data_IF_987944759616
#
_entry.id   IF_987944759616
#
_cell.length_a   1.000
_cell.length_b   1.000
_cell.length_c   1.000
_cell.angle_alpha   90.00
_cell.angle_beta   90.00
_cell.angle_gamma   90.00
#
_symmetry.space_group_name_H-M   'P 1'
#
loop_
_entity.id
_entity.type
_entity.pdbx_description
1 polymer ?
#
# COMPACT_ATOMS: atom_id res chain seq x y z
N UNK A 1 3.61 17.25 -14.00
CA UNK A 1 2.98 18.00 -15.00
C UNK A 1 3.69 18.94 -15.95
N UNK A 2 3.89 18.41 -17.22
CA UNK A 2 3.30 17.10 -18.46
C UNK A 2 5.08 15.80 -17.78
N UNK A 3 4.70 15.20 -17.19
CA UNK A 3 4.31 13.17 -17.62
C UNK A 3 4.58 13.41 -18.96
N UNK A 4 5.68 12.34 -18.79
CA UNK A 4 5.53 10.49 -19.06
C UNK A 4 4.94 10.76 -20.68
N UNK A 5 6.52 11.38 -21.48
CA UNK A 5 5.58 10.71 -22.90
C UNK A 5 7.11 10.77 -23.23
N UNK A 6 7.34 9.73 -23.42
CA UNK A 6 8.34 8.80 -24.19
C UNK A 6 8.46 7.22 -23.61
N UNK A 7 7.32 6.67 -23.40
CA UNK A 7 7.31 4.78 -23.08
C UNK A 7 6.85 4.47 -24.46
N UNK A 8 6.44 5.40 -25.90
CA UNK A 8 5.64 4.64 -26.58
C UNK A 8 6.09 5.19 -27.79
N UNK A 9 7.25 4.65 -28.31
CA UNK A 9 7.45 4.45 -29.99
C UNK A 9 8.37 3.27 -30.42
N UNK A 10 8.45 2.20 -31.44
CA UNK A 10 8.98 1.67 -32.45
C UNK A 10 9.38 0.17 -31.14
N UNK A 11 8.69 -0.80 -31.68
CA UNK A 11 8.34 -2.00 -32.65
C UNK A 11 9.68 -1.94 -33.93
N UNK A 12 9.55 -3.48 -33.74
CA UNK A 12 10.48 -4.63 -34.37
C UNK A 12 10.40 -5.23 -33.74
N UNK A 13 8.99 -6.78 -34.27
CA UNK A 13 8.80 -7.27 -35.79
C UNK A 13 10.07 -8.57 -35.81
N UNK A 14 9.00 -9.65 -35.76
CA UNK A 14 9.36 -11.32 -36.04
C UNK A 14 8.33 -12.31 -36.15
N UNK A 15 7.74 -12.27 -37.42
CA UNK A 15 6.70 -12.77 -37.68
C UNK A 15 6.78 -14.66 -38.29
N UNK A 16 5.73 -15.00 -38.33
CA UNK A 16 5.49 -16.00 -39.14
C UNK A 16 5.41 -17.61 -38.65
N UNK A 17 5.07 -18.72 -38.46
CA UNK A 17 3.54 -18.93 -38.76
C UNK A 17 3.70 -20.56 -39.66
N UNK A 18 2.69 -21.40 -39.31
CA UNK A 18 2.53 -22.97 -40.00
C UNK A 18 2.81 -24.30 -39.36
N UNK A 19 1.22 -24.90 -39.58
CA UNK A 19 1.54 -26.47 -39.20
C UNK A 19 0.96 -27.13 -38.21
N UNK A 20 0.20 -28.02 -37.76
CA UNK A 20 -0.90 -28.52 -38.84
C UNK A 20 -0.96 -29.82 -38.83
N UNK A 21 -2.18 -30.29 -37.87
CA UNK A 21 -3.35 -31.46 -37.96
C UNK A 21 -2.66 -32.33 -37.30
N UNK A 22 -3.87 -32.70 -36.22
CA UNK A 22 -4.92 -33.92 -35.77
C UNK A 22 -5.50 -34.45 -34.54
N UNK A 23 -7.21 -34.63 -35.07
CA UNK A 23 -8.16 -35.02 -34.47
C UNK A 23 -8.00 -36.39 -33.68
N UNK A 24 -8.41 -36.94 -32.43
CA UNK A 24 -9.69 -36.80 -32.27
C UNK A 24 -10.68 -36.96 -31.07
N UNK A 25 -11.92 -36.27 -31.23
CA UNK A 25 -13.03 -36.97 -30.68
C UNK A 25 -13.13 -37.41 -28.68
N UNK A 26 -13.52 -36.49 -28.27
CA UNK A 26 -14.27 -36.71 -26.86
C UNK A 26 -15.68 -36.18 -26.59
N UNK A 27 -16.30 -36.52 -26.67
CA UNK A 27 -18.04 -36.75 -26.32
C UNK A 27 -18.53 -34.85 -26.45
N UNK A 28 -19.99 -34.83 -27.28
CA UNK A 28 -20.86 -34.15 -26.85
C UNK A 28 -21.59 -34.29 -25.44
N UNK A 29 -21.40 -32.97 -24.87
CA UNK A 29 -22.22 -32.89 -23.78
C UNK A 29 -23.04 -31.82 -24.19
N UNK A 30 -24.87 -32.62 -24.25
CA UNK A 30 -25.77 -31.89 -24.76
C UNK A 30 -25.92 -30.68 -24.00
N UNK A 31 -26.23 -29.61 -24.25
CA UNK A 31 -26.89 -28.44 -23.66
C UNK A 31 -27.65 -28.29 -22.43
N UNK A 32 -27.02 -28.33 -21.01
CA UNK A 32 -27.59 -28.19 -19.91
C UNK A 32 -28.76 -26.78 -19.59
N UNK A 33 -29.86 -27.03 -19.68
CA UNK A 33 -30.92 -25.91 -19.04
C UNK A 33 -30.28 -24.44 -19.10
N UNK A 34 -31.09 -23.50 -19.92
CA UNK A 34 -31.10 -21.89 -19.88
C UNK A 34 -31.50 -21.82 -18.88
N UNK A 35 -30.53 -20.63 -18.25
CA UNK A 35 -29.93 -19.63 -17.27
C UNK A 35 -30.56 -18.44 -17.86
N UNK A 36 -31.01 -17.41 -17.78
CA UNK A 36 -31.25 -16.03 -18.38
C UNK A 36 -29.58 -15.51 -19.11
N UNK A 37 -30.10 -15.97 -20.31
CA UNK A 37 -28.97 -15.10 -21.08
C UNK A 37 -28.46 -13.83 -20.72
N UNK A 38 -26.76 -14.33 -20.07
CA UNK A 38 -25.84 -13.35 -19.89
C UNK A 38 -26.21 -11.66 -20.86
N UNK A 39 -26.34 -11.94 -21.90
CA UNK A 39 -26.50 -10.70 -23.04
C UNK A 39 -27.58 -10.04 -22.66
N UNK A 40 -28.61 -10.74 -22.02
CA UNK A 40 -29.92 -10.06 -22.05
C UNK A 40 -30.02 -9.06 -20.33
N UNK A 41 -29.31 -10.22 -19.58
CA UNK A 41 -29.18 -9.11 -18.28
C UNK A 41 -28.28 -8.05 -18.78
N UNK A 42 -27.24 -7.94 -19.05
CA UNK A 42 -25.96 -7.06 -19.67
C UNK A 42 -26.89 -5.74 -20.09
N UNK A 43 -27.54 -5.73 -21.29
CA UNK A 43 -28.70 -5.13 -21.47
C UNK A 43 -29.41 -4.22 -20.57
N UNK A 44 -29.84 -4.49 -19.98
CA UNK A 44 -30.70 -4.06 -18.66
C UNK A 44 -29.97 -3.39 -17.54
N UNK A 45 -28.13 -3.46 -17.57
CA UNK A 45 -27.30 -2.57 -17.18
C UNK A 45 -27.34 -0.90 -17.68
N UNK A 46 -28.01 -0.76 -18.71
CA UNK A 46 -27.71 0.36 -19.55
C UNK A 46 -28.59 1.28 -19.17
N UNK A 47 -30.14 0.58 -18.89
CA UNK A 47 -31.31 1.47 -18.42
C UNK A 47 -30.86 1.76 -16.68
N UNK A 48 -31.12 2.85 -16.15
CA UNK A 48 -31.11 3.00 -15.05
C UNK A 48 -32.29 2.06 -14.22
N UNK A 49 -33.71 1.84 -14.27
CA UNK A 49 -34.54 1.63 -13.82
C UNK A 49 -34.48 -0.01 -13.78
N UNK A 50 -33.69 -0.76 -14.47
CA UNK A 50 -33.80 -2.26 -14.45
C UNK A 50 -31.69 -2.45 -13.83
N UNK A 51 -30.78 -1.02 -13.78
CA UNK A 51 -29.50 -1.69 -13.67
C UNK A 51 -29.42 -2.03 -11.96
N UNK A 52 -30.26 -2.03 -11.08
CA UNK A 52 -30.17 -2.60 -9.66
C UNK A 52 -30.17 -3.95 -9.56
N UNK A 53 -31.87 -4.49 -10.40
CA UNK A 53 -31.90 -6.04 -10.60
C UNK A 53 -30.98 -6.44 -11.48
N UNK A 54 -31.09 -6.50 -12.44
CA UNK A 54 -29.81 -6.57 -13.43
C UNK A 54 -28.68 -7.23 -12.85
N UNK A 55 -27.71 -6.17 -12.12
CA UNK A 55 -26.45 -5.99 -11.02
C UNK A 55 -27.08 -7.32 -10.07
N UNK A 56 -28.34 -7.46 -9.19
CA UNK A 56 -28.74 -8.55 -8.30
C UNK A 56 -28.81 -9.90 -9.31
N UNK A 57 -29.29 -9.82 -10.07
CA UNK A 57 -29.27 -11.24 -11.21
C UNK A 57 -27.65 -11.65 -12.01
N UNK A 58 -26.91 -10.81 -11.69
CA UNK A 58 -25.46 -11.16 -11.98
C UNK A 58 -24.47 -11.75 -11.25
N UNK A 59 -24.85 -11.43 -10.28
CA UNK A 59 -24.06 -11.51 -8.58
C UNK A 59 -24.30 -13.31 -8.31
N UNK A 60 -25.66 -14.01 -8.83
CA UNK A 60 -26.12 -15.02 -8.69
C UNK A 60 -25.33 -15.99 -10.08
N UNK A 61 -24.37 -15.46 -10.60
CA UNK A 61 -24.42 -16.37 -12.38
C UNK A 61 -22.69 -16.49 -11.92
N UNK A 62 -22.45 -18.03 -12.18
CA UNK A 62 -21.26 -18.18 -11.79
C UNK A 62 -20.40 -18.22 -13.56
N UNK A 63 -20.48 -17.44 -14.29
CA UNK A 63 -20.28 -17.02 -15.92
C UNK A 63 -19.24 -16.22 -15.80
N UNK A 64 -17.68 -16.65 -16.17
CA UNK A 64 -16.62 -15.82 -16.34
C UNK A 64 -16.65 -14.62 -16.93
N UNK A 65 -17.65 -14.76 -17.47
CA UNK A 65 -18.00 -13.13 -18.06
C UNK A 65 -18.34 -12.22 -16.95
N UNK A 66 -18.98 -12.37 -16.01
CA UNK A 66 -19.17 -11.38 -15.27
C UNK A 66 -18.37 -10.28 -14.30
N UNK A 67 -16.90 -11.05 -14.04
CA UNK A 67 -15.88 -10.40 -13.53
C UNK A 67 -15.90 -8.76 -14.52
N UNK A 68 -15.55 -9.35 -15.91
CA UNK A 68 -14.81 -8.32 -16.81
C UNK A 68 -15.99 -7.28 -17.12
N UNK A 69 -17.44 -7.94 -16.67
CA UNK A 69 -18.40 -7.03 -17.45
C UNK A 69 -18.60 -5.71 -15.70
N UNK A 70 -18.76 -6.74 -15.14
CA UNK A 70 -18.77 -5.94 -13.36
C UNK A 70 -17.43 -4.38 -13.31
N UNK A 71 -16.86 -5.13 -13.68
CA UNK A 71 -15.26 -3.85 -13.72
C UNK A 71 -15.57 -3.22 -14.71
N UNK A 72 -15.84 -3.53 -15.91
CA UNK A 72 -16.07 -2.26 -16.42
C UNK A 72 -16.96 -1.28 -16.45
N UNK A 73 -18.16 -1.56 -15.93
CA UNK A 73 -19.23 -0.81 -15.72
C UNK A 73 -18.42 0.17 -14.31
N UNK A 74 -17.84 -0.36 -13.04
CA UNK A 74 -17.27 0.42 -12.26
C UNK A 74 -16.21 1.35 -13.03
N UNK A 75 -15.46 0.86 -13.71
CA UNK A 75 -14.71 1.83 -14.11
C UNK A 75 -15.12 2.80 -15.34
N UNK A 76 -16.39 3.14 -15.69
CA UNK A 76 -16.75 3.87 -16.81
C UNK A 76 -16.48 3.12 -17.98
N UNK A 77 -16.12 2.03 -17.85
CA UNK A 77 -15.45 1.83 -19.66
C UNK A 77 -16.78 0.88 -20.38
N UNK A 78 -18.10 0.69 -19.80
CA UNK A 78 -19.31 -0.22 -20.79
C UNK A 78 -19.79 0.84 -21.76
N UNK A 79 -19.89 0.36 -23.09
CA UNK A 79 -20.74 0.92 -23.80
C UNK A 79 -21.97 0.79 -24.36
N UNK A 80 -23.45 1.21 -24.53
CA UNK A 80 -23.91 0.66 -25.21
C UNK A 80 -23.92 0.60 -26.37
N UNK A 81 -24.05 -0.57 -26.90
CA UNK A 81 -23.74 -0.78 -28.73
C UNK A 81 -25.09 -1.89 -29.04
N UNK A 82 -25.30 -1.35 -30.52
CA UNK A 82 -26.46 -1.98 -30.74
C UNK A 82 -27.71 -2.08 -29.70
N UNK A 83 -28.23 -3.58 -29.82
CA UNK A 83 -29.73 -3.81 -28.66
C UNK A 83 -28.98 -4.65 -27.47
N UNK A 84 -27.33 -4.01 -27.05
CA UNK A 84 -26.84 -4.63 -26.00
C UNK A 84 -25.70 -3.40 -25.45
N UNK A 85 -24.80 -4.01 -24.46
CA UNK A 85 -23.68 -3.37 -24.10
C UNK A 85 -22.05 -4.02 -24.81
N UNK A 86 -21.37 -2.94 -24.89
CA UNK A 86 -19.76 -3.55 -25.20
C UNK A 86 -18.94 -3.11 -24.41
N UNK A 87 -17.75 -3.39 -23.93
CA UNK A 87 -16.66 -3.67 -23.21
C UNK A 87 -15.68 -2.11 -24.22
N UNK A 88 -15.33 -1.45 -23.36
CA UNK A 88 -13.67 -0.78 -23.76
C UNK A 88 -12.68 -1.38 -23.32
N UNK A 89 -12.13 -2.14 -24.41
CA UNK A 89 -10.99 -2.48 -24.28
C UNK A 89 -9.51 -1.42 -24.22
N UNK A 90 -8.22 -1.93 -23.65
CA UNK A 90 -6.78 -1.02 -23.56
C UNK A 90 -6.43 -0.85 -25.12
N UNK A 91 -7.10 -1.15 -26.55
CA UNK A 91 -6.39 -0.63 -27.37
C UNK A 91 -7.55 0.12 -28.02
N UNK A 92 -8.67 1.01 -27.38
CA UNK A 92 -9.65 2.08 -27.56
C UNK A 92 -10.55 1.11 -27.96
N UNK A 93 -10.71 0.26 -28.59
CA UNK A 93 -12.10 -0.82 -29.36
C UNK A 93 -12.87 -1.57 -28.22
N UNK A 94 -14.38 -1.01 -28.68
CA UNK A 94 -15.49 -2.24 -28.22
C UNK A 94 -15.17 -3.65 -28.47
N UNK A 95 -15.58 -4.34 -27.57
CA UNK A 95 -15.55 -5.64 -27.54
C UNK A 95 -16.58 -5.94 -26.98
N UNK A 96 -17.16 -7.17 -27.74
CA UNK A 96 -18.54 -8.25 -26.32
C UNK A 96 -18.05 -9.24 -25.27
N UNK A 97 -19.38 -8.88 -25.20
CA UNK A 97 -19.39 -9.78 -23.79
C UNK A 97 -18.13 -11.20 -23.62
N UNK A 98 -17.85 -11.91 -24.90
CA UNK A 98 -16.83 -13.14 -25.10
C UNK A 98 -15.46 -12.11 -26.15
N UNK A 99 -15.51 -10.84 -25.49
CA UNK A 99 -13.77 -10.12 -25.41
C UNK A 99 -13.65 -10.13 -26.93
N UNK A 100 -14.15 -10.49 -28.08
CA UNK A 100 -13.76 -10.37 -29.38
C UNK A 100 -14.27 -8.77 -30.00
N UNK A 101 -13.52 -8.32 -30.92
CA UNK A 101 -13.74 -6.53 -31.23
C UNK A 101 -15.07 -6.55 -31.97
N UNK A 102 -16.04 -5.89 -31.64
CA UNK A 102 -16.66 -5.46 -32.25
C UNK A 102 -16.27 -4.48 -33.50
N UNK A 103 -17.04 -4.96 -34.84
CA UNK A 103 -16.27 -4.67 -36.10
C UNK A 103 -17.35 -4.08 -36.93
N UNK A 104 -17.19 -3.35 -37.57
CA UNK A 104 -18.16 -2.57 -38.39
C UNK A 104 -18.61 -3.17 -39.19
N UNK A 105 -19.13 -2.32 -40.73
CA UNK A 105 -19.39 -2.73 -42.09
C UNK A 105 -18.55 -2.98 -42.88
N UNK A 106 -17.19 -2.30 -42.33
CA UNK A 106 -15.71 -2.33 -43.31
C UNK A 106 -14.67 -4.14 -42.85
N UNK A 107 -14.89 -4.41 -41.66
CA UNK A 107 -14.36 -5.49 -40.98
C UNK A 107 -13.13 -4.18 -39.87
N UNK A 108 -13.57 -3.21 -39.46
CA UNK A 108 -12.77 -2.08 -38.98
C UNK A 108 -13.15 -2.63 -36.97
N UNK A 109 -12.65 -2.45 -36.21
CA UNK A 109 -12.95 -2.20 -34.90
C UNK A 109 -13.61 -1.15 -34.34
N UNK A 110 -14.38 -1.09 -33.73
CA UNK A 110 -15.37 0.15 -33.59
C UNK A 110 -14.58 0.25 -32.21
N UNK A 111 -14.63 2.20 -32.49
CA UNK A 111 -14.34 2.81 -31.29
C UNK A 111 -15.37 3.29 -31.10
N UNK A 112 -15.48 3.90 -29.70
CA UNK A 112 -16.77 5.05 -28.57
C UNK A 112 -16.88 6.05 -29.92
N UNK A 113 -18.36 6.47 -30.93
CA UNK A 113 -18.12 8.18 -31.22
C UNK A 113 -18.02 9.15 -30.31
N UNK A 114 -17.50 9.99 -30.44
CA UNK A 114 -17.30 11.27 -30.58
C UNK A 114 -18.08 11.76 -29.63
N UNK A 115 -18.16 11.93 -28.14
CA UNK A 115 -19.46 12.59 -27.11
C UNK A 115 -20.69 11.64 -26.97
N UNK A 116 -20.18 9.96 -26.80
CA UNK A 116 -20.76 8.90 -27.00
C UNK A 116 -20.44 8.84 -25.04
N UNK A 117 -21.27 8.83 -24.22
CA UNK A 117 -21.44 8.62 -23.00
C UNK A 117 -21.31 7.01 -22.54
N UNK A 118 -20.29 6.73 -21.59
CA UNK A 118 -20.57 5.05 -21.11
C UNK A 118 -21.64 5.52 -19.73
N UNK A 119 -21.70 4.22 -20.03
CA UNK A 119 -23.15 3.64 -18.96
C UNK A 119 -22.10 3.69 -17.49
N UNK A 120 -23.18 4.73 -17.09
CA UNK A 120 -22.59 5.25 -15.42
C UNK A 120 -23.68 4.21 -15.04
N UNK A 121 -22.59 3.99 -13.79
CA UNK A 121 -22.59 2.94 -12.52
C UNK A 121 -23.69 4.02 -11.50
N UNK A 122 -24.81 3.82 -10.94
CA UNK A 122 -25.72 4.36 -10.20
C UNK A 122 -25.17 4.51 -8.65
N UNK A 123 -24.90 5.59 -8.10
CA UNK A 123 -24.17 5.64 -6.87
C UNK A 123 -24.70 4.70 -5.73
N UNK A 124 -26.32 4.30 -5.48
CA UNK A 124 -26.68 3.31 -4.46
C UNK A 124 -26.36 1.90 -4.88
N UNK A 125 -25.69 1.33 -6.05
CA UNK A 125 -25.43 0.43 -6.96
C UNK A 125 -24.06 0.54 -6.57
N UNK A 126 -23.69 0.85 -6.39
CA UNK A 126 -21.42 0.92 -6.69
C UNK A 126 -21.23 -0.04 -5.66
N UNK A 127 -22.07 0.14 -4.13
CA UNK A 127 -21.64 -1.09 -3.07
C UNK A 127 -21.75 -2.60 -3.33
N UNK A 128 -22.93 -2.44 -3.60
CA UNK A 128 -22.94 -4.02 -4.46
C UNK A 128 -22.57 -4.35 -5.66
N UNK A 129 -22.06 -3.87 -6.65
CA UNK A 129 -21.06 -4.15 -7.42
C UNK A 129 -19.63 -4.84 -7.32
N UNK A 130 -19.45 -3.92 -6.11
CA UNK A 130 -18.22 -4.07 -5.61
C UNK A 130 -17.82 -5.68 -4.42
N UNK A 131 -19.22 -5.33 -3.78
CA UNK A 131 -19.31 -6.73 -3.03
C UNK A 131 -19.35 -8.09 -3.94
N UNK A 132 -20.07 -7.87 -5.08
CA UNK A 132 -19.52 -9.10 -6.00
C UNK A 132 -18.65 -9.47 -6.61
N UNK A 133 -17.62 -8.03 -7.30
CA UNK A 133 -16.17 -8.52 -7.47
C UNK A 133 -15.26 -8.90 -6.64
N UNK A 134 -15.15 -8.51 -5.24
CA UNK A 134 -14.76 -9.12 -4.35
C UNK A 134 -15.10 -10.60 -4.00
N UNK A 135 -16.01 -11.19 -3.92
CA UNK A 135 -16.57 -12.62 -4.00
C UNK A 135 -15.83 -13.43 -5.15
N UNK A 136 -15.90 -12.75 -6.63
CA UNK A 136 -15.20 -13.51 -7.86
C UNK A 136 -13.65 -13.84 -7.20
N UNK A 137 -13.39 -12.43 -6.90
CA UNK A 137 -12.08 -12.57 -6.71
C UNK A 137 -11.29 -12.88 -5.89
N UNK A 138 -12.10 -13.31 -4.39
CA UNK A 138 -11.44 -14.59 -3.32
C UNK A 138 -11.21 -16.30 -3.70
N UNK A 139 -11.41 -16.38 -5.20
CA UNK A 139 -11.38 -17.25 -5.78
C UNK A 139 -10.33 -17.33 -6.90
N UNK A 140 -9.69 -16.34 -7.01
CA UNK A 140 -8.41 -16.10 -8.13
C UNK A 140 -7.47 -16.95 -7.88
N UNK A 141 -6.40 -17.04 -8.55
CA UNK A 141 -5.10 -17.82 -8.65
C UNK A 141 -3.74 -17.11 -7.71
N UNK A 142 -4.27 -15.54 -7.68
CA UNK A 142 -3.33 -15.38 -7.39
C UNK A 142 -3.25 -14.77 -5.65
N UNK A 143 -2.59 -15.55 -4.69
CA UNK A 143 -2.84 -14.72 -3.72
C UNK A 143 -3.58 -13.54 -2.68
N UNK A 144 -2.24 -12.43 -3.51
CA UNK A 144 -2.33 -11.00 -2.86
C UNK A 144 -3.86 -10.58 -2.82
N UNK A 145 -4.58 -10.62 -4.30
CA UNK A 145 -5.52 -10.16 -5.05
C UNK A 145 -6.62 -11.59 -4.14
N UNK A 146 -6.57 -12.48 -3.44
CA UNK A 146 -7.62 -12.92 -3.08
C UNK A 146 -7.60 -12.46 -1.30
N UNK A 147 -6.40 -12.29 -1.04
CA UNK A 147 -6.24 -11.50 0.61
C UNK A 147 -7.27 -10.34 0.48
N UNK A 148 -6.68 -9.50 -0.63
CA UNK A 148 -6.98 -8.04 -0.39
C UNK A 148 -8.56 -8.06 -0.92
N UNK A 149 -9.26 -9.09 -1.38
CA UNK A 149 -10.88 -9.32 -1.44
C UNK A 149 -10.99 -10.07 -0.04
N UNK A 150 -10.61 -11.07 0.64
CA UNK A 150 -11.06 -11.22 1.45
C UNK A 150 -11.47 -10.05 2.64
N UNK A 151 -10.25 -9.43 2.90
CA UNK A 151 -10.26 -7.93 3.98
C UNK A 151 -11.52 -7.23 3.27
N UNK A 152 -11.20 -6.65 1.91
CA UNK A 152 -12.62 -5.81 1.88
C UNK A 152 -14.29 -6.48 2.22
N UNK A 153 -14.45 -7.81 1.58
CA UNK A 153 -15.49 -8.42 1.89
C UNK A 153 -15.61 -8.38 3.59
N UNK A 154 -15.02 -8.70 4.22
CA UNK A 154 -15.29 -8.70 5.94
C UNK A 154 -15.10 -7.62 6.12
N UNK A 155 -15.18 -6.15 5.60
CA UNK A 155 -15.24 -4.88 5.85
C UNK A 155 -16.38 -4.11 5.57
N UNK A 156 -17.13 -4.77 4.20
CA UNK A 156 -18.42 -4.32 3.73
C UNK A 156 -19.81 -4.50 4.96
N UNK A 157 -19.30 -5.94 5.70
CA UNK A 157 -20.35 -5.79 6.45
C UNK A 157 -21.56 -6.98 6.03
N UNK A 158 -21.28 -7.74 4.73
CA UNK A 158 -22.58 -8.25 4.02
C UNK A 158 -22.39 -9.62 4.57
N UNK A 159 -23.05 -9.70 5.21
CA UNK A 159 -23.79 -11.66 6.00
C UNK A 159 -23.62 -12.42 4.80
N UNK A 160 -24.03 -11.74 3.45
CA UNK A 160 -24.64 -13.03 2.37
C UNK A 160 -23.18 -13.29 1.64
N UNK A 161 -22.08 -12.86 2.57
CA UNK A 161 -20.88 -13.06 1.65
C UNK A 161 -19.81 -14.12 2.52
N UNK A 162 -20.73 -14.51 3.86
CA UNK A 162 -20.14 -16.04 5.07
C UNK A 162 -20.07 -16.95 3.97
N UNK A 163 -21.17 -17.88 3.16
CA UNK A 163 -20.64 -18.85 2.26
C UNK A 163 -19.55 -18.81 1.44
N UNK A 164 -19.35 -17.48 1.15
CA UNK A 164 -18.44 -17.73 -0.14
C UNK A 164 -17.13 -17.82 0.70
N UNK A 165 -17.11 -16.95 1.80
CA UNK A 165 -15.50 -16.86 2.66
C UNK A 165 -15.32 -18.08 3.25
N UNK A 166 -16.26 -19.05 3.82
CA UNK A 166 -16.24 -19.97 3.92
C UNK A 166 -15.53 -21.69 3.08
N UNK A 167 -16.02 -21.14 2.07
CA UNK A 167 -15.72 -22.30 0.76
C UNK A 167 -14.35 -21.89 0.44
N UNK A 168 -14.24 -20.48 0.15
CA UNK A 168 -12.53 -20.37 0.12
C UNK A 168 -11.39 -20.94 0.61
N UNK A 169 -11.99 -20.71 2.12
CA UNK A 169 -11.17 -21.06 3.31
C UNK A 169 -10.53 -22.12 3.25
N UNK A 170 -11.40 -23.25 3.10
CA UNK A 170 -11.42 -24.52 2.86
C UNK A 170 -10.31 -25.05 1.03
N UNK A 171 -10.38 -24.35 0.40
CA UNK A 171 -9.58 -24.65 -0.45
C UNK A 171 -8.41 -23.62 -0.41
N UNK A 172 -8.23 -22.79 0.53
CA UNK A 172 -6.78 -21.94 0.90
C UNK A 172 -5.73 -22.87 1.52
N UNK A 173 -4.72 -22.56 0.58
CA UNK A 173 -3.11 -23.02 0.96
C UNK A 173 -2.44 -22.38 1.62
N UNK A 174 -2.39 -21.10 1.31
CA UNK A 174 -1.61 -20.19 1.44
C UNK A 174 -1.93 -18.89 3.16
N UNK A 175 -1.23 -20.00 4.02
CA UNK A 175 -1.35 -19.24 5.61
C UNK A 175 -1.63 -18.09 6.13
N UNK A 176 -0.94 -16.90 5.04
CA UNK A 176 -1.64 -15.50 5.02
C UNK A 176 -2.80 -15.35 4.76
N UNK A 177 -3.05 -15.59 3.54
CA UNK A 177 -4.39 -15.22 3.07
C UNK A 177 -5.45 -16.17 3.74
N UNK A 178 -5.41 -17.57 4.54
CA UNK A 178 -6.01 -18.17 5.48
C UNK A 178 -6.57 -17.02 6.47
N UNK A 179 -5.92 -16.60 7.07
CA UNK A 179 -5.57 -15.96 8.47
C UNK A 179 -6.78 -14.65 7.95
N UNK A 180 -6.33 -13.94 6.75
CA UNK A 180 -7.37 -12.78 6.44
C UNK A 180 -9.00 -13.57 6.27
N UNK A 181 -9.00 -15.04 5.56
CA UNK A 181 -10.81 -15.44 5.28
C UNK A 181 -10.99 -15.48 6.79
N UNK A 182 -10.28 -15.98 7.95
CA UNK A 182 -10.83 -16.65 9.08
C UNK A 182 -11.22 -15.20 9.64
N UNK A 183 -10.15 -14.44 9.76
CA UNK A 183 -11.29 -12.69 10.23
C UNK A 183 -11.62 -11.83 9.62
N UNK A 184 -12.09 -12.24 8.23
CA UNK A 184 -13.05 -11.75 7.42
C UNK A 184 -14.98 -12.31 7.94
N UNK A 185 -14.55 -13.82 8.06
CA UNK A 185 -15.61 -14.86 8.17
C UNK A 185 -15.78 -14.40 9.65
N UNK A 186 -14.80 -14.67 10.47
CA UNK A 186 -15.55 -14.39 12.13
C UNK A 186 -15.80 -12.89 12.20
N UNK A 187 -15.97 -11.51 11.65
CA UNK A 187 -16.15 -10.27 11.56
C UNK A 187 -17.66 -10.31 11.23
N UNK A 188 -17.95 -11.08 10.02
CA UNK A 188 -19.57 -11.05 9.60
C UNK A 188 -20.36 -11.70 10.20
N UNK A 189 -19.57 -13.21 11.02
CA UNK A 189 -20.33 -13.69 12.11
C UNK A 189 -20.57 -13.00 13.10
N UNK A 190 -19.72 -12.45 13.11
CA UNK A 190 -20.25 -11.38 14.95
C UNK A 190 -22.16 -10.49 14.76
N UNK A 191 -21.96 -10.66 13.58
CA UNK A 191 -23.40 -9.79 12.95
C UNK A 191 -24.70 -11.39 12.99
N UNK A 192 -24.06 -12.32 13.44
CA UNK A 192 -25.15 -13.72 13.23
C UNK A 192 -25.98 -13.08 14.72
N UNK A 193 -27.71 -13.48 13.76
CA UNK A 193 -28.67 -13.56 15.02
C UNK A 193 -28.54 -14.52 16.24
N UNK A 194 -27.97 -15.43 16.45
CA UNK A 194 -27.31 -16.52 17.19
C UNK A 194 -26.40 -15.96 18.05
N UNK A 195 -26.18 -15.84 19.63
CA UNK A 195 -25.07 -15.56 20.14
C UNK A 195 -24.22 -17.01 20.39
N UNK A 196 -24.32 -17.63 20.37
CA UNK A 196 -22.89 -18.84 20.16
C UNK A 196 -22.45 -18.54 18.69
N UNK A 197 -22.60 -18.12 17.74
CA UNK A 197 -22.10 -17.68 16.79
C UNK A 197 -21.11 -16.62 16.54
N UNK A 198 -21.96 -15.74 17.45
CA UNK A 198 -21.71 -14.40 18.23
C UNK A 198 -19.92 -14.66 18.95
N UNK A 199 -20.61 -15.53 19.94
CA UNK A 199 -19.01 -15.95 20.85
C UNK A 199 -18.23 -16.87 20.24
N UNK A 200 -18.26 -17.88 19.21
CA UNK A 200 -17.03 -17.92 18.70
C UNK A 200 -16.42 -17.16 17.71
N UNK A 201 -16.93 -16.12 16.86
CA UNK A 201 -17.16 -15.28 16.08
C UNK A 201 -15.43 -14.13 17.01
N UNK A 202 -16.31 -13.95 18.31
CA UNK A 202 -15.38 -13.26 18.83
C UNK A 202 -13.78 -14.08 19.26
N UNK A 203 -14.41 -15.04 19.74
CA UNK A 203 -13.20 -15.99 19.94
C UNK A 203 -12.61 -15.98 19.00
N UNK A 204 -12.67 -16.42 17.82
CA UNK A 204 -11.59 -16.42 16.88
C UNK A 204 -11.20 -15.05 16.58
N UNK A 205 -11.49 -13.95 16.67
CA UNK A 205 -10.78 -12.97 16.09
C UNK A 205 -9.79 -12.25 17.49
N UNK A 206 -10.37 -12.54 18.53
CA UNK A 206 -9.40 -12.32 19.96
C UNK A 206 -8.23 -13.50 19.87
N UNK A 207 -8.11 -14.72 19.24
CA UNK A 207 -6.90 -15.73 18.63
C UNK A 207 -6.28 -15.05 17.27
N UNK A 208 -6.95 -14.29 16.52
CA UNK A 208 -5.87 -13.64 15.51
C UNK A 208 -5.81 -12.19 16.15
N UNK A 209 -5.84 -12.27 17.16
CA UNK A 209 -5.28 -10.39 17.64
C UNK A 209 -6.03 -8.87 16.37
N UNK A 210 -7.01 -8.97 16.28
CA UNK A 210 -7.77 -8.82 14.79
C UNK A 210 -8.08 -7.30 15.36
N UNK A 211 -7.04 -6.15 15.46
CA UNK A 211 -7.12 -4.32 15.94
C UNK A 211 -8.13 -3.79 14.85
N UNK A 212 -8.34 -4.25 13.46
CA UNK A 212 -9.51 -3.96 13.04
C UNK A 212 -11.08 -4.27 13.34
N UNK A 213 -10.90 -5.17 14.21
CA UNK A 213 -12.46 -5.60 14.61
C UNK A 213 -13.12 -5.32 15.66
N UNK A 214 -11.95 -4.66 16.60
CA UNK A 214 -11.92 -3.36 18.07
C UNK A 214 -13.03 -3.35 17.98
N UNK A 215 -13.11 -2.15 17.43
CA UNK A 215 -14.25 -1.03 17.21
C UNK A 215 -16.15 -2.43 16.69
N UNK A 216 -16.17 -3.10 16.48
CA UNK A 216 -17.47 -3.70 16.16
C UNK A 216 -17.28 -5.08 17.26
N UNK A 217 -16.02 -5.06 17.93
CA UNK A 217 -16.45 -6.23 19.40
C UNK A 217 -16.71 -5.50 20.06
N UNK A 218 -16.14 -3.58 20.47
CA UNK A 218 -16.94 -2.71 21.53
C UNK A 218 -18.62 -2.66 21.42
N UNK A 219 -18.83 -2.19 20.32
CA UNK A 219 -20.13 -2.23 19.39
C UNK A 219 -21.05 -3.35 19.76
N UNK A 220 -20.74 -4.80 20.12
CA UNK A 220 -21.63 -5.88 20.42
C UNK A 220 -21.40 -6.26 21.83
N UNK A 221 -20.28 -5.59 22.22
CA UNK A 221 -20.85 -5.72 23.34
C UNK A 221 -21.72 -4.94 24.30
N UNK A 222 -21.91 -3.71 24.13
CA UNK A 222 -22.99 -2.84 24.52
C UNK A 222 -24.28 -3.88 24.34
N UNK A 223 -24.61 -4.35 23.27
CA UNK A 223 -25.67 -4.57 22.85
C UNK A 223 -26.05 -6.13 23.22
N UNK A 224 -25.32 -6.86 23.47
CA UNK A 224 -24.97 -8.18 23.49
C UNK A 224 -25.87 -8.77 24.90
N UNK A 225 -26.85 -9.40 25.00
CA UNK A 225 -28.11 -9.76 25.89
C UNK A 225 -27.04 -11.34 26.79
N UNK A 226 -26.79 -12.09 25.70
CA UNK A 226 -26.56 -13.34 26.30
C UNK A 226 -25.17 -13.33 26.74
N UNK A 227 -25.45 -13.32 28.32
CA UNK A 227 -24.10 -13.46 29.21
C UNK A 227 -22.40 -14.13 28.75
N UNK A 228 -23.02 -15.59 27.76
CA UNK A 228 -21.82 -16.32 27.53
C UNK A 228 -21.40 -15.80 26.48
N UNK A 229 -21.94 -15.39 25.81
CA UNK A 229 -21.30 -14.26 24.74
C UNK A 229 -20.93 -13.06 25.21
N UNK A 230 -21.38 -12.59 25.69
CA UNK A 230 -20.84 -10.94 26.35
C UNK A 230 -19.46 -11.54 27.14
N UNK A 231 -19.52 -12.95 27.86
CA UNK A 231 -18.13 -12.80 28.67
C UNK A 231 -17.18 -12.85 27.42
N UNK A 232 -17.32 -14.10 26.10
CA UNK A 232 -16.60 -14.20 24.95
C UNK A 232 -15.89 -12.84 24.06
N UNK A 233 -17.29 -12.02 24.21
CA UNK A 233 -16.65 -10.94 23.32
C UNK A 233 -15.51 -9.97 24.28
N UNK A 234 -16.30 -9.79 25.80
CA UNK A 234 -14.74 -8.85 26.65
C UNK A 234 -13.99 -9.34 26.58
N UNK A 235 -13.58 -10.66 26.44
CA UNK A 235 -12.31 -11.64 26.56
C UNK A 235 -11.41 -11.64 25.28
N UNK A 236 -12.34 -11.56 24.00
CA UNK A 236 -11.54 -10.83 22.83
C UNK A 236 -10.98 -9.58 22.86
N UNK A 237 -11.88 -8.42 23.26
CA UNK A 237 -11.64 -6.69 23.51
C UNK A 237 -10.46 -6.96 24.51
N UNK A 238 -10.26 -7.38 25.81
CA UNK A 238 -9.06 -7.72 26.25
C UNK A 238 -8.17 -8.30 26.09
N UNK A 239 -8.32 -9.45 25.44
CA UNK A 239 -6.71 -10.35 24.57
C UNK A 239 -6.17 -9.19 23.14
N UNK A 240 -7.46 -8.15 22.55
CA UNK A 240 -6.71 -7.45 21.59
C UNK A 240 -6.03 -6.46 21.99
N UNK A 241 -6.86 -5.97 23.09
CA UNK A 241 -5.90 -4.45 23.87
C UNK A 241 -4.85 -4.62 24.50
N UNK A 242 -4.20 -5.60 25.18
CA UNK A 242 -3.92 -5.84 25.67
C UNK A 242 -2.46 -6.43 24.81
N UNK A 243 -2.97 -7.15 23.84
CA UNK A 243 -1.80 -7.31 22.19
C UNK A 243 -1.25 -6.18 21.92
N UNK A 244 -2.53 -4.90 22.00
CA UNK A 244 -1.86 -3.70 21.02
C UNK A 244 -1.21 -2.73 22.19
N UNK A 245 -1.43 -3.02 23.36
CA UNK A 245 -0.98 -2.45 24.39
C UNK A 245 0.89 -2.77 24.32
N UNK A 246 0.76 -3.80 24.80
CA UNK A 246 2.46 -4.38 24.58
C UNK A 246 3.16 -4.46 23.51
N UNK A 247 2.46 -4.40 22.51
CA UNK A 247 3.12 -4.09 21.45
C UNK A 247 3.34 -2.33 21.07
N UNK A 248 2.96 -1.51 21.65
CA UNK A 248 2.74 -0.13 21.36
C UNK A 248 3.88 0.23 22.11
N UNK A 249 3.88 -0.49 23.79
CA UNK A 249 4.90 -0.20 24.58
C UNK A 249 6.75 -0.54 24.26
N UNK A 250 6.47 -2.19 23.33
CA UNK A 250 7.72 -2.21 22.67
C UNK A 250 8.38 -1.02 22.10
N UNK A 251 7.24 -1.12 20.86
CA UNK A 251 7.54 0.15 20.03
C UNK A 251 7.67 1.56 20.56
N UNK A 252 7.56 2.13 21.64
CA UNK A 252 7.99 3.50 22.10
C UNK A 252 9.18 3.23 22.75
N UNK A 253 9.32 2.04 23.74
CA UNK A 253 10.66 2.06 23.92
C UNK A 253 11.36 1.84 23.09
N UNK A 254 11.95 1.36 22.12
CA UNK A 254 12.55 1.48 20.49
C UNK A 254 12.73 2.56 19.97
N UNK A 255 11.88 3.57 19.89
CA UNK A 255 11.65 4.81 19.44
C UNK A 255 12.63 5.66 20.18
N UNK A 256 11.95 5.60 21.21
CA UNK A 256 12.52 6.62 22.86
C UNK A 256 14.24 5.73 22.64
N UNK A 257 14.43 4.97 22.93
CA UNK A 257 16.04 4.66 22.55
C UNK A 257 16.74 4.78 21.33
N UNK A 258 16.34 5.21 20.51
CA UNK A 258 16.71 5.00 18.82
C UNK A 258 16.95 6.49 19.24
N UNK A 259 15.77 7.43 19.39
CA UNK A 259 15.72 8.79 19.15
C UNK A 259 16.79 9.33 20.20
N UNK A 260 16.98 8.75 21.47
CA UNK A 260 18.39 8.96 22.64
C UNK A 260 19.48 8.47 22.01
N UNK A 261 19.65 7.22 21.73
CA UNK A 261 20.77 6.80 20.55
C UNK A 261 21.56 8.37 20.11
N UNK A 262 20.55 8.59 18.98
CA UNK A 262 21.14 10.07 18.09
C UNK A 262 21.47 10.82 19.10
N UNK A 263 21.14 11.37 19.87
CA UNK A 263 20.92 12.41 21.05
C UNK A 263 22.32 11.97 21.58
N UNK A 264 22.78 10.81 21.77
CA UNK A 264 23.65 10.54 22.82
C UNK A 264 25.01 10.77 21.82
N UNK A 265 25.15 10.13 20.78
CA UNK A 265 26.01 10.73 19.76
C UNK A 265 26.15 11.78 19.29
N UNK A 266 25.09 12.44 19.08
CA UNK A 266 25.20 13.90 18.91
C UNK A 266 26.03 14.78 20.41
N UNK A 267 25.59 14.77 21.18
CA UNK A 267 26.05 15.31 22.39
C UNK A 267 27.48 14.69 22.80
N UNK A 268 27.99 13.51 22.31
CA UNK A 268 29.07 13.03 22.27
C UNK A 268 29.95 14.18 21.71
N UNK A 269 29.91 14.38 20.32
CA UNK A 269 30.92 15.09 19.73
C UNK A 269 30.72 16.54 20.47
N UNK A 270 29.44 16.90 21.01
CA UNK A 270 29.49 18.21 21.73
C UNK A 270 30.53 18.22 22.73
N UNK A 271 30.80 17.32 23.51
CA UNK A 271 31.11 16.68 24.82
C UNK A 271 32.88 16.79 24.38
N UNK A 272 33.03 15.91 23.05
CA UNK A 272 34.65 16.15 22.47
C UNK A 272 35.45 17.75 22.20
N UNK A 273 34.69 18.10 21.55
CA UNK A 273 34.91 19.41 21.33
C UNK A 273 35.06 20.53 21.98
N UNK A 274 34.02 20.34 23.63
CA UNK A 274 34.35 21.05 24.78
C UNK A 274 35.53 20.43 25.39
N UNK A 275 35.66 19.43 25.38
CA UNK A 275 36.79 18.86 26.47
C UNK A 275 37.92 19.12 26.42
N UNK A 276 38.56 19.03 24.56
CA UNK A 276 39.61 19.29 24.05
C UNK A 276 40.13 21.12 24.15
N UNK A 277 38.96 21.78 23.78
CA UNK A 277 39.49 23.26 23.42
C UNK A 277 38.94 24.03 24.59
N UNK A 278 38.15 23.86 25.30
CA UNK A 278 37.59 24.69 26.30
C UNK A 278 36.89 26.07 26.10
N UNK A 279 36.25 25.48 25.04
CA UNK A 279 35.38 26.63 24.16
C UNK A 279 34.27 26.34 23.84
N UNK A 280 33.20 26.89 23.92
CA UNK A 280 31.65 26.61 23.68
C UNK A 280 31.29 26.95 22.49
N UNK A 281 31.03 25.64 21.30
CA UNK A 281 30.40 25.92 20.10
C UNK A 281 29.12 25.74 19.86
N UNK A 282 28.31 26.61 19.84
CA UNK A 282 27.17 26.82 19.21
C UNK A 282 26.68 26.57 17.78
N UNK A 283 27.96 26.00 17.09
CA UNK A 283 27.80 25.79 15.75
C UNK A 283 27.80 24.37 15.59
N UNK A 284 27.95 23.58 16.42
CA UNK A 284 27.95 21.86 16.16
C UNK A 284 26.49 21.50 15.49
N UNK A 285 25.67 21.91 15.67
CA UNK A 285 24.50 21.32 14.87
C UNK A 285 24.88 21.03 13.56
N UNK A 286 25.55 22.44 13.08
CA UNK A 286 25.69 22.83 11.86
C UNK A 286 26.97 22.00 10.98
N UNK A 287 27.44 21.70 12.06
CA UNK A 287 28.73 20.48 11.07
C UNK A 287 28.01 19.57 10.93
N UNK A 288 27.07 18.92 11.52
CA UNK A 288 26.22 17.71 11.49
C UNK A 288 25.49 17.83 10.07
N UNK A 289 24.89 19.11 10.11
CA UNK A 289 24.02 19.65 8.85
C UNK A 289 24.60 19.21 7.74
N UNK A 290 26.21 20.04 7.82
CA UNK A 290 26.90 20.05 6.50
C UNK A 290 27.24 18.34 6.15
N UNK A 291 27.23 17.78 7.64
CA UNK A 291 27.51 16.26 6.55
C UNK A 291 26.57 15.29 5.88
N UNK A 292 25.11 15.80 6.24
CA UNK A 292 23.72 15.78 5.67
C UNK A 292 23.36 15.80 4.45
N UNK A 293 24.10 17.47 4.22
CA UNK A 293 24.28 17.67 3.08
C UNK A 293 24.96 17.11 2.05
N UNK A 294 26.32 16.34 2.54
CA UNK A 294 27.32 16.17 1.45
C UNK A 294 26.76 15.12 1.58
N UNK A 295 26.15 13.86 1.92
CA UNK A 295 25.26 12.65 1.66
C UNK A 295 24.31 13.29 0.82
N UNK A 296 23.74 14.10 0.72
CA UNK A 296 22.78 14.48 0.20
C UNK A 296 23.20 14.77 -1.67
N UNK A 297 24.26 15.60 -1.46
CA UNK A 297 25.02 15.53 -2.79
C UNK A 297 25.52 14.34 -3.47
N UNK A 298 26.42 13.88 -2.41
CA UNK A 298 26.70 12.60 -3.23
C UNK A 298 25.71 11.43 -3.59
N UNK A 299 24.75 11.34 -3.36
CA UNK A 299 23.20 10.58 -3.47
C UNK A 299 22.80 11.12 -5.02
N UNK A 300 22.42 12.63 -4.96
CA UNK A 300 22.70 13.14 -6.37
C UNK A 300 23.23 13.13 -7.12
N UNK A 301 24.27 13.04 -7.04
CA UNK A 301 25.63 13.00 -8.31
C UNK A 301 25.22 11.10 -8.54
N UNK A 302 25.19 10.53 -7.41
CA UNK A 302 24.86 8.48 -8.17
C UNK A 302 23.63 8.59 -8.97
N UNK A 303 22.49 8.96 -8.22
CA UNK A 303 21.17 9.34 -9.17
C UNK A 303 21.59 9.85 -10.67
N UNK A 304 22.48 10.43 -11.12
CA UNK A 304 22.51 11.69 -12.04
C UNK A 304 23.13 10.54 -12.86
N UNK A 305 24.64 10.28 -12.32
CA UNK A 305 25.77 9.82 -13.30
C UNK A 305 25.80 8.59 -12.82
N UNK A 306 25.01 7.21 -11.93
CA UNK A 306 25.73 6.11 -12.04
C UNK A 306 24.48 5.63 -11.08
N UNK A 307 23.39 6.12 -11.92
CA UNK A 307 21.61 4.93 -11.58
C UNK A 307 22.06 3.24 -11.26
N UNK A 308 23.32 2.32 -12.08
CA UNK A 308 23.13 1.63 -11.72
C UNK A 308 23.83 1.21 -10.57
N UNK A 309 24.55 1.82 -9.89
CA UNK A 309 25.17 1.85 -8.60
C UNK A 309 24.49 2.66 -7.56
N UNK A 310 23.68 2.98 -7.40
CA UNK A 310 23.24 3.97 -6.64
C UNK A 310 23.85 3.30 -5.17
N UNK A 311 23.12 2.24 -4.66
CA UNK A 311 23.52 1.75 -3.31
C UNK A 311 24.82 2.22 -2.98
N UNK A 312 25.96 2.01 -3.54
CA UNK A 312 27.04 2.46 -3.59
C UNK A 312 27.41 4.32 -2.81
N UNK A 313 26.21 4.38 -3.02
CA UNK A 313 26.79 5.84 -1.99
C UNK A 313 26.66 6.41 -1.07
N UNK A 314 25.78 5.74 -0.04
CA UNK A 314 26.16 5.59 1.18
C UNK A 314 27.43 5.33 1.78
N UNK A 315 28.16 4.47 1.46
CA UNK A 315 29.58 3.99 1.87
C UNK A 315 30.22 4.99 0.80
N UNK A 316 30.34 5.63 0.23
CA UNK A 316 31.43 6.99 0.02
C UNK A 316 31.20 8.19 0.75
N UNK A 317 29.73 8.40 0.81
CA UNK A 317 28.81 9.52 1.61
C UNK A 317 29.43 9.81 3.02
N UNK A 318 29.66 8.64 3.55
CA UNK A 318 30.08 8.58 4.75
C UNK A 318 31.97 9.17 4.93
N UNK A 319 32.10 8.67 4.53
CA UNK A 319 33.95 9.30 4.74
C UNK A 319 33.69 10.66 4.24
N UNK A 320 33.27 10.64 2.98
CA UNK A 320 33.41 12.02 2.45
C UNK A 320 33.06 13.00 3.11
N UNK A 321 31.44 12.80 4.53
CA UNK A 321 30.49 13.87 4.73
C UNK A 321 31.62 13.97 6.09
N UNK A 322 33.06 13.06 6.58
CA UNK A 322 33.39 13.56 7.68
C UNK A 322 34.46 14.19 7.41
N UNK A 323 35.15 14.13 6.02
CA UNK A 323 36.22 15.18 5.11
C UNK A 323 35.76 15.81 5.00
N UNK A 324 34.36 16.45 4.55
CA UNK A 324 34.00 17.97 4.39
C UNK A 324 33.46 18.79 5.52
N UNK A 325 33.05 18.15 6.42
CA UNK A 325 32.41 18.15 8.10
C UNK A 325 34.49 18.88 8.97
N UNK A 326 35.20 17.86 8.58
CA UNK A 326 36.51 18.17 9.49
C UNK A 326 37.15 19.11 8.48
N UNK A 327 37.05 20.08 7.08
CA UNK A 327 37.52 20.58 6.23
C UNK A 327 37.04 22.14 6.16
N UNK A 328 35.61 22.31 6.81
CA UNK A 328 34.84 22.92 7.06
C UNK A 328 34.96 23.64 8.39
N UNK A 329 35.62 22.88 9.38
CA UNK A 329 36.09 22.48 11.23
C UNK A 329 37.40 23.48 11.02
N UNK A 330 38.19 22.65 9.84
CA UNK A 330 39.97 23.37 10.32
C UNK A 330 39.45 24.52 9.14
N UNK A 331 38.67 25.21 8.31
CA UNK A 331 38.64 26.33 7.94
C UNK A 331 38.02 27.28 9.05
N UNK A 332 37.14 27.24 10.02
CA UNK A 332 36.82 27.85 11.05
C UNK A 332 38.05 27.84 12.04
N UNK A 333 38.68 27.27 12.12
CA UNK A 333 39.79 26.64 13.43
C UNK A 333 40.71 27.95 13.20
N UNK A 334 41.53 27.57 11.50
CA UNK A 334 42.25 28.89 11.13
C UNK A 334 41.47 29.70 11.10
N UNK A 335 40.67 30.20 10.68
CA UNK A 335 40.67 31.36 10.05
C UNK A 335 39.59 32.43 11.49
N UNK A 336 39.03 32.00 12.24
CA UNK A 336 38.29 32.34 13.33
C UNK A 336 38.55 32.07 14.71
N UNK A 337 38.47 30.81 14.78
CA UNK A 337 38.40 30.58 16.02
C UNK A 337 39.50 30.02 16.88
N UNK A 338 40.61 30.27 16.55
CA UNK A 338 42.18 30.87 16.77
C UNK A 338 42.12 31.84 17.54
N UNK A 339 41.88 32.69 16.72
CA UNK A 339 41.73 34.18 17.03
C UNK A 339 41.25 34.67 18.47
N UNK A 340 40.13 33.87 19.03
CA UNK A 340 39.05 33.92 19.97
C UNK A 340 39.73 33.35 21.17
N UNK A 341 40.48 32.55 21.23
CA UNK A 341 40.80 31.64 22.23
C UNK A 341 41.50 32.92 23.19
N UNK A 342 41.20 31.95 24.25
CA UNK A 342 40.69 32.51 26.29
C UNK A 342 39.95 33.59 26.25
N UNK A 343 38.86 33.81 25.33
CA UNK A 343 37.58 34.98 25.27
C UNK A 343 36.18 33.64 25.26
N UNK A 344 36.03 33.28 26.21
CA UNK A 344 34.47 32.20 25.95
C UNK A 344 33.26 32.87 25.65
N UNK A 345 33.10 34.03 26.37
CA UNK A 345 31.87 35.15 25.34
C UNK A 345 31.50 35.30 24.01
N UNK A 346 32.68 35.89 23.74
CA UNK A 346 33.29 36.18 22.23
C UNK A 346 33.15 35.20 21.42
N UNK A 347 33.48 34.20 21.67
CA UNK A 347 33.42 32.71 21.20
C UNK A 347 32.07 32.36 20.79
N UNK A 348 31.20 32.65 21.74
CA UNK A 348 29.82 32.10 22.37
C UNK A 348 29.13 32.59 20.81
N UNK A 349 29.24 34.15 20.69
CA UNK A 349 28.24 34.85 20.09
C UNK A 349 28.54 34.68 18.36
N UNK A 350 30.29 34.35 17.99
CA UNK A 350 30.51 34.51 16.98
C UNK A 350 30.79 32.59 16.23
N UNK A 351 30.18 32.23 17.51
CA UNK A 351 29.97 30.42 16.95
C UNK A 351 28.58 30.31 16.64
N UNK A 352 27.99 31.06 17.71
CA UNK A 352 26.22 31.40 17.14
C UNK A 352 25.85 31.75 15.59
N UNK A 353 26.69 32.95 15.76
CA UNK A 353 26.28 34.03 14.28
C UNK A 353 26.74 33.15 12.87
N UNK A 354 28.04 32.26 13.24
CA UNK A 354 28.16 31.49 11.92
C UNK A 354 27.41 30.13 11.73
N UNK A 355 26.90 30.10 13.26
CA UNK A 355 25.74 28.71 13.17
C UNK A 355 24.60 29.09 11.97
N UNK A 356 24.23 30.66 12.35
CA UNK A 356 23.10 30.92 11.17
C UNK A 356 23.57 31.21 9.46
N UNK A 357 24.94 31.86 9.78
CA UNK A 357 24.87 32.08 8.48
C UNK A 357 25.05 30.51 7.36
N UNK A 358 25.71 29.62 8.63
CA UNK A 358 25.25 27.72 7.37
C UNK A 358 24.06 27.65 7.42
N UNK A 359 23.05 27.72 8.45
CA UNK A 359 21.89 27.12 8.17
C UNK A 359 20.39 27.93 7.37
N UNK A 360 21.74 29.89 7.36
CA UNK A 360 20.52 30.27 5.97
C UNK A 360 20.95 30.32 5.10
N UNK A 361 22.59 29.87 4.65
CA UNK A 361 23.12 29.34 3.91
C UNK A 361 22.76 28.20 2.84
N UNK A 362 22.77 27.24 3.95
CA UNK A 362 22.29 26.01 3.01
C UNK A 362 20.42 25.91 2.95
N UNK A 363 20.12 26.87 3.47
CA UNK A 363 18.59 26.96 2.99
C UNK A 363 18.22 27.92 2.01
N UNK A 364 19.22 28.91 1.50
CA UNK A 364 19.43 28.91 0.25
C UNK A 364 19.41 28.58 -0.82
N UNK A 365 20.55 27.84 -0.77
CA UNK A 365 21.30 26.79 -1.93
C UNK A 365 20.23 25.71 -2.13
N UNK A 366 19.64 25.03 -1.00
CA UNK A 366 19.33 23.42 -1.10
C UNK A 366 17.45 23.30 -0.92
N UNK A 367 17.28 24.39 -0.40
CA UNK A 367 15.71 25.06 0.17
C UNK A 367 15.23 23.74 1.37
N UNK A 368 14.09 24.19 1.61
CA UNK A 368 13.92 23.48 3.57
C UNK A 368 13.74 22.59 3.44
N UNK A 369 14.12 21.26 2.72
CA UNK A 369 13.68 19.65 3.18
C UNK A 369 14.74 18.69 1.90
N UNK A 370 15.83 18.82 1.91
CA UNK A 370 16.24 17.58 1.44
C UNK A 370 16.38 16.44 2.07
N UNK A 371 15.72 15.54 1.81
CA UNK A 371 15.73 14.01 1.93
C UNK A 371 16.72 12.91 1.64
N UNK A 372 17.80 12.25 2.21
CA UNK A 372 18.41 10.96 1.81
C UNK A 372 17.81 10.24 2.00
N UNK A 373 17.37 9.26 0.73
CA UNK A 373 16.75 7.92 0.85
C UNK A 373 18.09 6.60 1.09
N UNK A 374 17.60 6.11 2.19
CA UNK A 374 18.01 4.94 2.41
C UNK A 374 18.06 4.04 0.84
N UNK A 375 20.05 3.21 0.93
CA UNK A 375 20.05 2.54 0.01
C UNK A 375 19.68 1.27 -0.23
N UNK A 376 18.91 0.88 -1.24
CA UNK A 376 17.65 -0.39 -1.14
C UNK A 376 17.66 -1.84 -0.06
N UNK A 377 19.54 -1.74 0.65
CA UNK A 377 19.65 -2.81 1.30
C UNK A 377 19.20 -2.46 2.74
N UNK A 378 19.23 -1.00 2.48
CA UNK A 378 19.16 -0.66 4.05
C UNK A 378 17.51 -0.02 4.18
N UNK A 379 16.60 -0.58 3.34
CA UNK A 379 15.71 -0.01 3.09
C UNK A 379 14.35 -0.84 3.80
N UNK A 380 13.25 -0.70 4.42
CA UNK A 380 12.34 -1.45 5.03
C UNK A 380 12.44 -1.68 7.17
N UNK A 381 12.23 -2.82 7.30
CA UNK A 381 13.17 -3.40 8.41
C UNK A 381 12.39 -4.38 9.44
N UNK A 382 12.75 -5.18 10.26
CA UNK A 382 12.75 -6.54 10.61
C UNK A 382 11.39 -6.53 11.32
N UNK A 383 10.37 -6.94 11.38
CA UNK A 383 8.95 -8.00 12.01
C UNK A 383 9.40 -8.47 12.81
N UNK A 384 9.09 -7.42 13.86
CA UNK A 384 9.43 -8.31 15.44
C UNK A 384 8.23 -8.69 15.88
N UNK A 385 7.32 -8.15 16.10
CA UNK A 385 5.76 -8.47 16.02
C UNK A 385 4.96 -8.38 15.01
N UNK A 386 3.76 -8.98 15.31
CA UNK A 386 2.58 -8.57 14.39
C UNK A 386 2.00 -7.11 14.12
N UNK A 387 2.38 -6.78 12.70
CA UNK A 387 2.25 -5.25 12.95
C UNK A 387 3.24 -4.03 13.27
N UNK A 388 4.51 -4.26 13.77
CA UNK A 388 5.26 -3.92 14.53
C UNK A 388 6.96 -3.77 14.08
N UNK A 389 7.08 -3.15 12.81
CA UNK A 389 8.32 -3.29 11.92
C UNK A 389 9.90 -2.13 12.95
N UNK A 390 10.64 -2.58 12.81
CA UNK A 390 11.93 -1.66 13.37
C UNK A 390 13.07 -1.84 12.43
N UNK A 391 12.85 -0.27 11.86
CA UNK A 391 13.49 -0.05 10.95
C UNK A 391 14.94 -0.59 11.18
N UNK A 392 15.61 -0.64 9.73
CA UNK A 392 17.34 -1.24 9.63
C UNK A 392 18.12 0.15 10.12
N UNK A 393 17.61 1.23 10.47
CA UNK A 393 18.30 2.44 9.88
C UNK A 393 18.39 3.09 11.26
N UNK A 394 16.85 2.55 12.40
CA UNK A 394 17.23 3.10 13.50
C UNK A 394 17.78 1.85 14.21
N UNK A 395 17.92 0.53 14.05
CA UNK A 395 18.69 -0.33 14.37
C UNK A 395 20.12 -0.41 14.24
N UNK A 396 20.64 -0.02 13.18
CA UNK A 396 21.62 0.17 12.87
C UNK A 396 22.42 1.81 14.12
N UNK A 397 21.95 2.59 14.01
CA UNK A 397 22.22 3.64 14.93
C UNK A 397 22.60 3.72 16.34
N UNK A 398 21.37 2.65 16.71
CA UNK A 398 21.88 1.84 18.11
C UNK A 398 22.73 1.21 18.91
N UNK A 399 23.26 0.27 17.51
CA UNK A 399 23.95 -0.46 17.73
C UNK A 399 25.60 0.28 17.88
N UNK A 400 25.65 1.56 16.65
CA UNK A 400 26.72 2.37 17.00
C UNK A 400 26.68 3.03 18.58
#
# INVERSE_FOLDING_TARGET
MALRTEVVSRVAVGLLVCAGGLLPRGAAAAPGAAGPDIRVIAGQLAEPATQATAIAALGGLTDPAVEPLLRALKDGALYRWNTGVAVLGDDGALRDLAGRPVLDSRGQAVVPREGQEAVALEEASFGRVQAILERLQVFTGDPEARRSAAFKLGSLRDVTAVPVLAKALEQERDARTRTVLEEALAKLRLLAPVAATRADAARALGRLRSESALAELRTVLEREADPTARQSVQAAVQSIDSFVFHRSVVGYLFNGVSLGAVLLIMSLGLAVTFGLMGIINMAHGEMLMIGSYTAWVVQELFATHFVAHLDYYFVIALPLSFLTAGLVGLALELGIIRFLYGRPLETLIVTWGIGMIFSQSARLYFGDQTSVNPPTWFRGGVEVLRGLIFPWSRIFIVVL
#
